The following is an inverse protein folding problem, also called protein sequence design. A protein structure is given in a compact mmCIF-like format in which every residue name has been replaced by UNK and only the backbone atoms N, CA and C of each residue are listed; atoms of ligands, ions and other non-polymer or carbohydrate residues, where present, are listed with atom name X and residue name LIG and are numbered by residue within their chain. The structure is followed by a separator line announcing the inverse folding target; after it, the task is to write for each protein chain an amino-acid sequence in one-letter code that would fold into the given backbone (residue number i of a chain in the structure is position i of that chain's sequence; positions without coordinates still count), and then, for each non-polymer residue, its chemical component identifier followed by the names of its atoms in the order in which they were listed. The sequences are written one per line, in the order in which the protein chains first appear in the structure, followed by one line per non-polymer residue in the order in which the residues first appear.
data_IF_843445836233
#
_entry.id   IF_843445836233
#
_cell.length_a   1.000
_cell.length_b   1.000
_cell.length_c   1.000
_cell.angle_alpha   90.00
_cell.angle_beta   90.00
_cell.angle_gamma   90.00
#
_symmetry.space_group_name_H-M   'P 1'
#
loop_
_entity.id
_entity.type
_entity.pdbx_description
1 polymer ?
#
# COMPACT_ATOMS: atom_id res chain seq x y z
N UNK A 1 2.02 30.45 -9.92
CA UNK A 1 1.98 29.06 -9.70
C UNK A 1 1.57 28.22 -8.74
N UNK A 2 0.85 27.17 -9.06
CA UNK A 2 0.00 26.40 -8.58
C UNK A 2 0.08 26.26 -6.78
N UNK A 3 -0.52 25.99 -5.96
CA UNK A 3 0.01 26.03 -4.82
C UNK A 3 0.20 24.70 -4.26
N UNK A 4 0.09 23.32 -5.43
CA UNK A 4 0.74 22.39 -5.11
C UNK A 4 2.34 22.33 -5.17
N UNK A 5 2.54 22.84 -6.00
CA UNK A 5 3.54 22.64 -6.54
C UNK A 5 4.74 23.62 -5.60
N UNK A 6 4.16 24.84 -5.33
CA UNK A 6 5.19 25.38 -3.79
C UNK A 6 4.93 24.36 -2.68
N UNK A 7 4.01 23.98 -2.51
CA UNK A 7 4.54 22.69 -1.04
C UNK A 7 5.42 21.54 -1.73
N UNK A 8 5.50 20.87 -3.24
CA UNK A 8 6.41 19.87 -3.57
C UNK A 8 7.98 21.13 -3.21
N UNK A 9 8.28 22.44 -4.06
CA UNK A 9 9.12 22.95 -3.94
C UNK A 9 9.52 23.16 -2.49
N UNK A 10 8.68 23.21 -1.24
CA UNK A 10 9.16 23.82 -0.18
C UNK A 10 9.83 22.27 0.50
N UNK A 11 9.10 20.82 0.34
CA UNK A 11 9.33 20.13 0.97
C UNK A 11 10.32 18.92 0.33
N UNK A 12 10.70 19.46 -0.94
CA UNK A 12 11.93 18.45 -1.59
C UNK A 12 13.06 19.08 -1.96
N UNK A 13 14.39 18.63 -1.70
CA UNK A 13 15.31 19.32 -2.39
C UNK A 13 15.49 19.05 -3.45
N UNK A 14 16.50 19.63 -4.63
CA UNK A 14 16.93 20.07 -6.30
C UNK A 14 16.71 18.34 -6.26
N UNK A 15 17.76 17.81 -5.48
CA UNK A 15 17.75 16.41 -6.26
C UNK A 15 16.44 15.37 -5.92
N UNK A 16 15.97 15.43 -5.29
CA UNK A 16 14.31 14.93 -5.08
C UNK A 16 13.68 15.27 -5.94
N UNK A 17 13.62 16.37 -6.41
CA UNK A 17 12.61 17.18 -7.58
C UNK A 17 12.98 16.73 -9.07
N UNK A 18 14.51 16.66 -9.03
CA UNK A 18 15.22 16.01 -10.35
C UNK A 18 14.93 14.91 -10.76
N UNK A 19 15.09 13.81 -9.32
CA UNK A 19 14.46 12.35 -9.61
C UNK A 19 12.85 12.15 -10.11
N UNK A 20 12.22 13.10 -8.81
CA UNK A 20 10.95 12.63 -9.62
C UNK A 20 9.84 13.29 -10.72
N UNK A 21 10.82 13.91 -11.11
CA UNK A 21 10.44 14.30 -12.57
C UNK A 21 11.18 13.46 -13.40
N UNK A 22 11.71 12.66 -13.65
CA UNK A 22 12.73 11.84 -13.94
C UNK A 22 11.54 10.40 -14.30
N UNK A 23 11.39 10.21 -12.90
CA UNK A 23 10.51 8.83 -12.86
C UNK A 23 8.90 9.32 -13.32
N UNK A 24 8.03 10.37 -12.88
CA UNK A 24 7.14 10.55 -13.60
C UNK A 24 6.67 11.30 -14.96
N UNK A 25 8.01 11.39 -15.67
CA UNK A 25 8.09 11.95 -17.11
C UNK A 25 7.52 11.00 -18.65
N UNK A 26 7.28 9.62 -17.73
CA UNK A 26 6.31 8.56 -18.94
C UNK A 26 5.34 8.24 -18.47
N UNK A 27 4.26 9.36 -17.83
CA UNK A 27 3.22 9.18 -16.94
C UNK A 27 2.80 7.73 -16.37
N UNK A 28 3.45 6.69 -16.12
CA UNK A 28 3.71 5.75 -16.12
C UNK A 28 2.70 5.33 -14.63
N UNK A 29 3.26 6.37 -13.29
CA UNK A 29 2.58 5.97 -12.41
C UNK A 29 1.39 7.09 -12.20
N UNK A 30 -0.03 6.06 -11.13
CA UNK A 30 -1.00 6.88 -11.10
C UNK A 30 -1.48 6.86 -9.20
N UNK A 31 -2.05 7.90 -8.91
CA UNK A 31 -1.97 7.84 -7.35
C UNK A 31 -2.92 8.56 -7.14
N UNK A 32 -3.86 7.78 -6.29
CA UNK A 32 -5.55 8.03 -5.49
C UNK A 32 -5.34 7.99 -3.98
N UNK A 33 -5.83 8.69 -3.27
CA UNK A 33 -6.11 8.79 -2.05
C UNK A 33 -7.19 7.37 -1.55
N UNK A 34 -7.33 6.33 -0.61
CA UNK A 34 -8.22 5.65 -0.43
C UNK A 34 -9.53 6.09 0.66
N UNK A 35 -10.43 6.38 0.29
CA UNK A 35 -11.58 6.10 1.11
C UNK A 35 -11.53 5.32 2.79
N UNK A 36 -10.29 5.24 3.24
CA UNK A 36 -10.18 4.84 4.40
C UNK A 36 -9.27 5.65 5.43
N UNK A 37 -9.17 5.08 6.54
CA UNK A 37 -8.55 6.01 7.44
C UNK A 37 -7.39 4.95 8.19
N UNK A 38 -6.29 5.14 8.38
CA UNK A 38 -4.97 4.10 8.81
C UNK A 38 -4.38 5.15 10.11
N UNK A 39 -3.90 4.10 11.15
CA UNK A 39 -3.08 4.95 11.88
C UNK A 39 -1.54 5.11 11.90
N UNK A 40 -0.99 6.15 12.33
CA UNK A 40 0.15 6.32 11.62
C UNK A 40 0.59 7.07 13.62
N UNK A 41 2.26 7.36 13.05
CA UNK A 41 2.72 8.45 14.20
C UNK A 41 3.35 9.37 13.59
N UNK A 42 3.20 10.59 14.33
CA UNK A 42 3.83 12.02 13.24
C UNK A 42 4.05 12.81 15.05
N UNK A 43 5.42 12.96 14.86
CA UNK A 43 6.13 13.47 16.51
C UNK A 43 5.50 12.43 17.13
N UNK A 44 5.37 13.16 18.33
CA UNK A 44 4.99 12.30 19.46
C UNK A 44 3.48 12.11 19.85
N UNK A 45 2.64 12.16 19.11
CA UNK A 45 1.38 11.59 18.39
C UNK A 45 0.77 10.50 17.57
N UNK A 46 -0.06 9.98 17.72
CA UNK A 46 -1.06 8.84 17.48
C UNK A 46 -1.83 9.74 16.48
N UNK A 47 -2.01 9.10 14.66
CA UNK A 47 -2.54 10.36 14.13
C UNK A 47 -3.71 8.86 13.34
N UNK A 48 -4.54 9.52 12.96
CA UNK A 48 -5.55 8.60 11.64
C UNK A 48 -5.72 9.61 10.51
N UNK A 49 -5.39 8.93 9.64
CA UNK A 49 -5.28 9.88 8.19
C UNK A 49 -5.64 8.69 7.21
N UNK A 50 -5.29 9.08 5.94
CA UNK A 50 -5.55 8.75 4.43
C UNK A 50 -4.48 7.93 4.48
N UNK A 51 -4.86 7.04 3.34
CA UNK A 51 -3.62 5.76 2.82
C UNK A 51 -3.94 6.60 1.04
N UNK A 52 -2.54 6.36 0.37
CA UNK A 52 -2.17 6.59 -1.15
C UNK A 52 -1.86 5.31 -1.42
N UNK A 53 -2.89 5.06 -2.54
CA UNK A 53 -2.61 3.88 -3.66
C UNK A 53 -1.80 4.53 -4.68
N UNK A 54 -0.74 3.72 -4.90
CA UNK A 54 0.07 3.94 -6.56
C UNK A 54 -0.07 2.60 -7.05
N UNK A 55 0.01 2.91 -7.91
CA UNK A 55 -0.30 1.86 -9.13
C UNK A 55 0.65 2.41 -10.76
N UNK A 56 1.46 1.52 -11.36
CA UNK A 56 1.95 1.48 -12.72
C UNK A 56 1.83 0.66 -13.67
N UNK A 57 1.56 1.61 -15.02
CA UNK A 57 1.69 0.98 -16.24
C UNK A 57 2.58 -0.29 -16.69
N UNK A 58 3.92 0.20 -16.43
CA UNK A 58 4.68 -0.99 -16.37
C UNK A 58 4.85 -1.77 -15.03
N UNK A 59 5.96 -3.17 -14.95
CA UNK A 59 5.79 -3.89 -13.59
C UNK A 59 6.53 -2.75 -12.74
N UNK A 60 6.51 -2.72 -10.96
CA UNK A 60 6.90 -2.27 -10.25
C UNK A 60 8.42 -2.07 -10.22
N UNK A 61 8.52 -0.64 -10.18
CA UNK A 61 10.07 -0.22 -9.49
C UNK A 61 10.25 -0.46 -8.01
N UNK A 62 10.74 -0.89 -7.81
CA UNK A 62 11.35 -1.26 -6.36
C UNK A 62 12.09 -0.36 -5.91
N UNK A 63 12.77 0.41 -6.61
CA UNK A 63 13.47 1.80 -6.25
C UNK A 63 13.06 2.92 -6.00
N UNK A 64 12.30 2.99 -6.93
CA UNK A 64 11.07 4.08 -7.38
C UNK A 64 10.07 4.34 -5.95
N UNK A 65 9.61 3.49 -5.30
CA UNK A 65 8.06 2.66 -4.52
C UNK A 65 8.76 3.30 -3.20
N UNK A 66 9.12 3.33 -2.80
CA UNK A 66 9.82 3.85 -1.27
C UNK A 66 10.50 5.47 -1.45
N UNK A 67 11.16 5.42 -2.22
CA UNK A 67 11.00 7.33 -2.48
C UNK A 67 9.88 7.51 -2.53
N UNK A 68 8.77 7.32 -3.73
CA UNK A 68 7.49 7.98 -3.54
C UNK A 68 6.87 7.65 -1.98
N UNK A 69 6.73 7.00 -1.04
CA UNK A 69 6.33 6.55 -0.07
C UNK A 69 6.77 7.27 1.52
N UNK A 70 8.22 7.75 0.62
CA UNK A 70 8.61 8.98 1.40
C UNK A 70 8.28 10.35 1.32
N UNK A 71 8.36 10.75 0.07
CA UNK A 71 8.07 11.88 -0.02
C UNK A 71 6.52 12.51 -0.21
N UNK A 72 5.39 11.57 -0.04
CA UNK A 72 3.91 11.81 -0.27
C UNK A 72 4.03 12.13 0.77
N UNK A 73 3.86 11.31 1.94
CA UNK A 73 3.50 12.13 3.50
C UNK A 73 4.47 13.08 3.71
N UNK A 74 5.48 13.68 3.44
CA UNK A 74 6.12 15.04 3.22
C UNK A 74 5.31 16.00 2.53
N UNK A 75 4.66 15.75 1.80
CA UNK A 75 3.99 17.02 1.14
C UNK A 75 2.86 16.54 1.43
N UNK A 76 2.13 16.27 1.66
CA UNK A 76 0.87 15.95 2.25
C UNK A 76 0.58 15.04 3.64
N UNK A 77 0.33 15.98 4.57
CA UNK A 77 0.37 15.20 6.02
C UNK A 77 -0.66 14.57 5.97
N UNK A 78 -1.54 15.21 5.56
CA UNK A 78 -2.92 14.15 5.69
C UNK A 78 -3.02 12.73 4.56
N UNK A 79 -1.66 12.55 5.09
CA UNK A 79 -1.26 11.10 3.78
C UNK A 79 -0.29 10.37 4.93
N UNK A 80 -0.99 8.93 5.77
CA UNK A 80 0.14 8.16 6.88
C UNK A 80 0.41 7.26 6.06
N UNK A 81 -0.24 6.74 4.58
CA UNK A 81 0.91 5.64 4.27
C UNK A 81 0.76 5.63 2.77
N UNK A 82 1.75 4.98 2.19
CA UNK A 82 1.37 4.57 0.93
C UNK A 82 1.77 3.17 0.49
N UNK A 83 0.86 2.89 -0.62
CA UNK A 83 1.08 1.39 -0.74
C UNK A 83 0.79 1.64 -2.53
N UNK A 84 1.65 0.29 -2.86
CA UNK A 84 1.83 -0.27 -4.04
C UNK A 84 0.42 -1.22 -4.40
N UNK A 85 -0.28 -0.94 -5.54
CA UNK A 85 -1.35 -1.81 -6.08
C UNK A 85 -1.02 -2.48 -7.05
N UNK A 86 -0.85 -4.24 -7.20
CA UNK A 86 -0.74 -4.93 -8.31
C UNK A 86 -2.18 -4.99 -9.13
N UNK A 87 -1.52 -5.67 -10.33
CA UNK A 87 -2.69 -5.55 -11.27
C UNK A 87 -2.61 -4.55 -12.28
N UNK A 88 -1.40 -3.97 -12.78
CA UNK A 88 -1.57 -3.07 -13.54
C UNK A 88 -1.77 -1.43 -13.02
N UNK A 89 -2.05 -0.87 -13.72
CA UNK A 89 -2.66 0.82 -13.53
C UNK A 89 -3.81 0.97 -13.35
N UNK A 90 -4.30 1.48 -12.03
CA UNK A 90 -5.90 1.68 -11.61
C UNK A 90 -6.39 2.82 -12.45
N UNK A 91 -7.49 2.73 -13.12
CA UNK A 91 -7.71 3.51 -14.16
C UNK A 91 -8.59 4.47 -13.23
N UNK A 92 -9.57 4.60 -12.03
CA UNK A 92 -10.00 5.45 -11.83
C UNK A 92 -10.02 5.33 -10.22
N UNK A 93 -10.19 6.47 -9.51
CA UNK A 93 -10.10 6.81 -8.01
C UNK A 93 -11.67 5.58 -7.48
N UNK A 94 -11.51 4.71 -6.22
CA UNK A 94 -12.45 4.43 -5.86
C UNK A 94 -12.88 5.33 -4.47
N UNK A 95 -14.30 5.47 -4.33
CA UNK A 95 -14.81 6.80 -4.08
C UNK A 95 -16.10 6.47 -2.08
N UNK A 96 -16.48 5.23 -2.88
CA UNK A 96 -17.03 4.52 -1.98
C UNK A 96 -16.00 2.74 -0.99
N UNK A 97 -16.81 2.50 -0.37
CA UNK A 97 -16.13 1.35 0.57
C UNK A 97 -17.30 0.33 0.36
N UNK A 98 -16.85 -1.30 0.21
CA UNK A 98 -17.70 -1.79 0.85
C UNK A 98 -17.62 -2.32 2.41
N UNK A 99 -18.77 -2.16 2.68
CA UNK A 99 -19.50 -1.94 4.29
C UNK A 99 -18.69 -3.42 4.91
N UNK A 100 -17.85 -3.12 6.06
CA UNK A 100 -16.43 -4.28 6.21
C UNK A 100 -16.55 -4.29 7.59
N UNK A 101 -17.36 -5.11 8.66
CA UNK A 101 -17.51 -5.08 10.08
C UNK A 101 -17.03 -6.38 10.29
N UNK A 102 -16.03 -6.67 11.76
CA UNK A 102 -15.94 -7.82 12.46
C UNK A 102 -16.94 -8.96 12.36
N UNK A 103 -17.46 -9.18 11.06
CA UNK A 103 -18.53 -10.49 11.30
C UNK A 103 -17.43 -11.61 10.96
N UNK A 104 -17.83 -12.94 11.35
CA UNK A 104 -17.62 -14.23 10.33
C UNK A 104 -17.00 -13.94 9.30
N UNK A 105 -17.51 -13.79 8.41
CA UNK A 105 -17.30 -14.20 6.90
C UNK A 105 -15.98 -13.21 6.70
N UNK A 106 -16.04 -12.24 7.17
CA UNK A 106 -14.84 -11.34 6.66
C UNK A 106 -13.65 -12.00 7.43
N UNK A 107 -13.56 -12.38 8.49
CA UNK A 107 -12.35 -12.74 9.59
C UNK A 107 -12.27 -13.83 8.97
N UNK A 108 -12.85 -15.14 8.55
CA UNK A 108 -12.68 -16.17 8.09
C UNK A 108 -11.85 -15.46 6.75
N UNK A 109 -12.41 -14.97 5.73
CA UNK A 109 -11.25 -14.56 4.39
C UNK A 109 -10.32 -14.02 5.20
N UNK A 110 -9.91 -13.19 5.75
CA UNK A 110 -8.73 -12.63 6.17
C UNK A 110 -7.99 -13.81 7.08
N UNK A 111 -8.42 -14.62 7.72
CA UNK A 111 -7.83 -15.75 7.78
C UNK A 111 -6.95 -16.70 7.25
N UNK A 112 -7.72 -16.71 5.77
CA UNK A 112 -7.59 -17.54 4.58
C UNK A 112 -6.51 -16.81 3.90
N UNK A 113 -6.57 -15.50 3.81
CA UNK A 113 -5.40 -14.56 3.07
C UNK A 113 -4.17 -14.95 3.73
N UNK A 114 -4.47 -14.36 5.21
CA UNK A 114 -3.15 -14.36 6.36
C UNK A 114 -2.29 -15.79 6.09
N UNK A 115 -3.13 -17.54 5.94
CA UNK A 115 -2.43 -18.79 6.16
C UNK A 115 -1.44 -18.53 4.74
N UNK A 116 -2.65 -18.02 3.42
CA UNK A 116 -1.81 -18.29 2.78
C UNK A 116 -1.09 -17.52 1.30
N UNK A 117 -0.54 -16.50 2.65
CA UNK A 117 0.53 -15.85 1.94
C UNK A 117 1.87 -15.87 3.15
N UNK A 118 1.32 -16.62 4.52
CA UNK A 118 2.49 -16.75 5.61
C UNK A 118 2.73 -17.98 5.55
N UNK A 119 1.93 -18.86 4.17
CA UNK A 119 2.53 -20.22 4.03
C UNK A 119 3.76 -19.91 3.13
N UNK A 120 3.46 -18.95 1.91
CA UNK A 120 4.62 -18.97 0.91
C UNK A 120 5.97 -18.17 1.51
N UNK A 121 5.95 -17.35 2.96
CA UNK A 121 6.96 -17.02 3.33
C UNK A 121 7.44 -18.03 4.02
N UNK A 122 6.72 -19.16 4.63
CA UNK A 122 7.45 -20.76 5.19
C UNK A 122 7.90 -21.21 4.61
N UNK A 123 7.47 -21.57 3.38
CA UNK A 123 8.29 -22.53 2.50
C UNK A 123 9.15 -21.61 1.04
N UNK A 124 9.15 -20.32 1.00
CA UNK A 124 10.57 -19.65 0.94
C UNK A 124 11.63 -19.69 1.57
N UNK A 125 11.99 -19.81 2.91
CA UNK A 125 12.76 -19.56 4.12
C UNK A 125 12.24 -18.43 4.40
N UNK A 126 11.78 -17.15 4.16
CA UNK A 126 11.96 -15.78 4.39
C UNK A 126 11.28 -15.18 5.49
N UNK A 127 10.73 -15.92 6.31
CA UNK A 127 9.65 -16.27 7.65
C UNK A 127 10.47 -15.43 8.46
N UNK A 128 11.76 -15.65 8.58
CA UNK A 128 13.00 -15.26 9.84
C UNK A 128 13.36 -14.14 9.56
N UNK A 129 13.47 -13.58 8.08
CA UNK A 129 14.27 -12.30 7.55
C UNK A 129 13.33 -11.12 7.65
N UNK A 130 12.14 -11.03 7.73
CA UNK A 130 10.80 -10.24 8.08
C UNK A 130 10.69 -10.57 9.93
N UNK A 131 10.76 -8.96 10.54
CA UNK A 131 10.80 -8.87 11.56
C UNK A 131 9.00 -9.35 11.74
N UNK A 132 8.31 -8.64 11.14
CA UNK A 132 6.58 -8.82 11.29
C UNK A 132 5.84 -8.76 9.75
N UNK A 133 5.23 -9.86 9.09
CA UNK A 133 4.12 -9.31 8.05
C UNK A 133 2.61 -9.07 8.50
N UNK A 134 2.31 -8.17 8.90
CA UNK A 134 0.93 -7.81 8.94
C UNK A 134 0.15 -8.48 7.09
N UNK A 135 -0.99 -8.85 7.35
CA UNK A 135 -1.74 -9.13 6.21
C UNK A 135 -3.02 -8.28 6.78
N UNK A 136 -3.59 -7.13 6.04
CA UNK A 136 -4.83 -6.76 6.43
C UNK A 136 -5.48 -6.52 5.41
N UNK A 137 -7.08 -6.89 5.81
CA UNK A 137 -8.09 -6.65 5.21
C UNK A 137 -8.82 -5.15 4.90
N UNK A 138 -8.84 -4.78 3.62
CA UNK A 138 -9.60 -2.94 3.48
C UNK A 138 -10.48 -3.57 2.70
N UNK A 139 -11.78 -2.54 3.11
CA UNK A 139 -12.61 -2.59 2.63
C UNK A 139 -12.96 -1.29 1.17
N UNK A 140 -11.86 -1.87 0.22
CA UNK A 140 -11.61 -1.28 -1.60
C UNK A 140 -11.92 -2.31 -2.46
N UNK A 141 -12.61 -1.83 -3.80
CA UNK A 141 -12.95 -2.32 -4.44
C UNK A 141 -12.84 -1.49 -5.72
N UNK A 142 -11.75 -2.43 -6.15
CA UNK A 142 -11.22 -1.37 -7.32
C UNK A 142 -11.51 -2.10 -9.01
N UNK A 143 -11.11 -1.57 -10.12
CA UNK A 143 -11.61 -1.60 -11.42
C UNK A 143 -12.93 -1.82 -11.74
N UNK A 144 -13.93 -1.09 -11.00
CA UNK A 144 -15.66 -0.50 -11.30
C UNK A 144 -15.49 0.66 -12.03
N UNK A 145 -16.08 0.75 -12.70
CA UNK A 145 -16.21 1.96 -14.05
C UNK A 145 -17.46 3.21 -13.19
N UNK A 146 -16.68 4.02 -13.00
CA UNK A 146 -17.33 5.01 -12.27
C UNK A 146 -18.75 5.05 -13.03
N UNK A 147 -18.82 5.35 -14.33
CA UNK A 147 -20.26 5.57 -14.88
C UNK A 147 -21.11 4.75 -14.34
N UNK A 148 -20.76 3.43 -14.07
CA UNK A 148 -21.73 1.97 -13.23
C UNK A 148 -22.03 2.08 -12.11
N UNK A 149 -21.26 2.75 -11.20
CA UNK A 149 -21.14 2.82 -10.20
C UNK A 149 -23.04 3.03 -8.91
N UNK A 150 -23.91 2.56 -9.80
CA UNK A 150 -25.30 2.33 -9.62
C UNK A 150 -25.25 1.06 -9.71
N UNK A 151 -25.19 0.74 -10.83
CA UNK A 151 -25.31 -0.76 -11.07
C UNK A 151 -24.25 -1.97 -10.16
N UNK A 152 -23.21 -1.33 -10.27
CA UNK A 152 -21.81 -2.04 -9.98
C UNK A 152 -21.38 -1.63 -8.37
N UNK A 153 -22.42 -2.23 -7.18
CA UNK A 153 -22.11 -1.90 -5.80
C UNK A 153 -20.83 -2.70 -5.30
N UNK A 154 -20.14 -2.11 -4.50
CA UNK A 154 -18.88 -2.51 -3.88
C UNK A 154 -18.94 -3.63 -3.08
N UNK A 155 -18.53 -4.59 -3.39
CA UNK A 155 -18.91 -6.45 -2.83
C UNK A 155 -17.72 -6.88 -2.33
N UNK A 156 -16.30 -6.18 -3.03
CA UNK A 156 -15.10 -7.15 -2.96
C UNK A 156 -14.14 -6.10 -2.16
N UNK A 157 -13.42 -6.59 -1.13
CA UNK A 157 -12.13 -6.23 -0.44
C UNK A 157 -10.99 -6.47 -1.14
N UNK A 158 -10.27 -5.88 -0.55
CA UNK A 158 -8.31 -5.67 -1.31
C UNK A 158 -8.15 -5.96 0.27
N UNK A 159 -6.90 -6.41 -0.06
CA UNK A 159 -5.37 -6.88 1.06
C UNK A 159 -4.63 -6.34 0.64
N UNK A 160 -3.96 -5.42 2.14
CA UNK A 160 -2.42 -5.29 2.15
C UNK A 160 -1.43 -6.27 2.57
N UNK A 161 -0.81 -6.57 2.06
CA UNK A 161 0.54 -7.20 2.43
C UNK A 161 2.07 -6.03 3.12
N UNK A 162 1.96 -5.96 4.79
CA UNK A 162 2.70 -5.26 5.54
C UNK A 162 4.31 -6.17 5.59
N UNK A 163 5.11 -6.27 5.04
CA UNK A 163 6.47 -6.95 5.49
C UNK A 163 7.01 -5.58 6.30
N UNK A 164 7.38 -5.36 6.98
CA UNK A 164 7.89 -5.02 8.65
C UNK A 164 9.37 -5.39 8.74
N UNK A 165 10.67 -4.37 8.57
CA UNK A 165 11.90 -4.84 9.22
C UNK A 165 12.21 -3.68 10.19
N UNK A 166 12.41 -4.32 11.05
CA UNK A 166 12.87 -3.31 12.40
C UNK A 166 13.56 -4.07 13.21
N UNK A 167 15.11 -3.91 14.08
CA UNK A 167 15.67 -3.81 15.32
C UNK A 167 15.01 -3.67 16.95
N UNK A 168 13.60 -2.97 16.46
CA UNK A 168 13.59 -2.32 18.34
C UNK A 168 11.71 -2.29 17.40
N UNK A 169 11.28 -2.13 16.73
CA UNK A 169 9.86 -1.36 16.54
C UNK A 169 9.68 -0.01 16.69
N UNK A 170 10.52 0.38 17.18
CA UNK A 170 10.68 2.27 17.74
C UNK A 170 10.46 2.71 15.99
N UNK A 171 11.28 2.52 15.60
CA UNK A 171 11.71 2.88 13.70
C UNK A 171 11.20 1.20 13.15
N UNK A 172 11.15 1.78 11.63
CA UNK A 172 11.37 0.35 11.17
C UNK A 172 11.20 0.80 9.43
N UNK A 173 11.49 -0.35 8.93
CA UNK A 173 11.60 -0.15 7.08
C UNK A 173 10.59 -0.79 6.57
N UNK A 174 9.49 -0.69 5.34
CA UNK A 174 9.17 -2.24 4.60
C UNK A 174 10.42 -2.73 4.16
N UNK A 175 9.93 -3.88 3.99
CA UNK A 175 10.67 -4.67 3.44
C UNK A 175 10.78 -4.42 1.98
N UNK A 176 11.69 -3.90 1.14
CA UNK A 176 11.98 -3.96 -0.07
C UNK A 176 12.09 -5.26 -1.13
N UNK A 177 11.32 -5.27 -2.30
CA UNK A 177 11.52 -6.81 -2.75
C UNK A 177 13.08 -6.85 -3.43
N UNK A 178 13.69 -7.66 -3.50
CA UNK A 178 14.87 -7.60 -4.13
C UNK A 178 16.09 -7.27 -3.28
N UNK A 179 15.77 -6.52 -2.27
CA UNK A 179 17.03 -6.31 -1.03
C UNK A 179 16.70 -7.18 0.18
N UNK A 180 15.45 -7.02 0.56
CA UNK A 180 15.20 -8.14 1.63
C UNK A 180 14.41 -9.38 1.67
N UNK A 181 13.50 -9.24 0.76
CA UNK A 181 12.64 -10.37 0.55
C UNK A 181 12.86 -10.89 -1.45
N UNK A 182 12.89 -11.84 -1.83
CA UNK A 182 13.23 -11.54 -3.40
C UNK A 182 11.87 -11.66 -4.33
N UNK A 183 11.90 -10.82 -5.08
CA UNK A 183 10.16 -10.57 -5.82
C UNK A 183 9.60 -11.12 -5.88
N UNK A 184 10.10 -12.87 -6.75
CA UNK A 184 9.54 -13.74 -7.10
C UNK A 184 8.58 -14.58 -5.60
N UNK A 185 9.31 -14.29 -4.14
CA UNK A 185 8.28 -14.68 -2.95
C UNK A 185 7.23 -13.41 -3.15
N UNK A 186 7.61 -12.41 -3.52
CA UNK A 186 6.55 -11.05 -3.55
C UNK A 186 5.39 -11.30 -4.49
N UNK A 187 5.74 -11.45 -5.37
CA UNK A 187 4.32 -12.05 -6.52
C UNK A 187 3.57 -13.19 -6.07
N UNK A 188 4.52 -14.52 -5.55
CA UNK A 188 3.71 -15.62 -4.93
C UNK A 188 2.29 -15.42 -4.10
N UNK A 189 3.37 -14.03 -2.79
CA UNK A 189 2.35 -13.67 -2.18
C UNK A 189 0.97 -13.06 -2.66
N UNK A 190 1.40 -12.28 -3.73
CA UNK A 190 0.51 -11.42 -4.39
C UNK A 190 -0.90 -12.30 -4.93
N UNK A 191 0.09 -13.48 -5.79
CA UNK A 191 -0.93 -14.71 -5.97
C UNK A 191 -1.28 -15.50 -5.52
N UNK A 192 -0.82 -15.64 -4.33
CA UNK A 192 -1.49 -16.55 -3.44
C UNK A 192 -3.00 -16.07 -2.64
N UNK A 193 -2.71 -14.60 -2.25
CA UNK A 193 -3.77 -13.67 -1.73
C UNK A 193 -4.95 -13.63 -2.36
N UNK A 194 -4.67 -13.54 -3.57
CA UNK A 194 -5.32 -12.66 -5.26
C UNK A 194 -5.85 -14.43 -5.26
N UNK A 195 -5.85 -15.30 -5.45
CA UNK A 195 -6.47 -16.48 -5.47
C UNK A 195 -7.78 -16.86 -4.24
N UNK A 196 -7.81 -15.89 -3.04
CA UNK A 196 -8.87 -16.34 -2.22
C UNK A 196 -10.46 -15.48 -2.60
N UNK A 197 -11.22 -16.17 -2.56
CA UNK A 197 -12.34 -15.36 -2.82
C UNK A 197 -13.18 -14.33 -2.30
N UNK A 198 -13.27 -13.60 -2.89
CA UNK A 198 -13.99 -12.15 -2.69
C UNK A 198 -12.85 -10.64 -2.21
N UNK A 199 -11.33 -11.37 -3.01
CA UNK A 199 -10.08 -10.81 -3.18
C UNK A 199 -10.48 -9.61 -4.44
N UNK A 200 -10.27 -8.10 -4.26
CA UNK A 200 -10.57 -7.52 -5.62
C UNK A 200 -8.86 -6.84 -6.31
N UNK A 201 -8.07 -6.75 -5.18
CA UNK A 201 -6.76 -6.18 -5.51
C UNK A 201 -5.71 -6.63 -4.18
N UNK A 202 -4.99 -6.69 -4.46
CA UNK A 202 -3.55 -6.99 -3.47
C UNK A 202 -2.12 -5.88 -3.79
N UNK A 203 -1.97 -5.15 -2.11
CA UNK A 203 -1.60 -3.68 -1.99
C UNK A 203 0.18 -4.45 -1.50
N UNK A 204 1.14 -3.27 -1.46
CA UNK A 204 2.07 -3.46 -0.71
C UNK A 204 2.71 -1.95 -0.18
N UNK A 205 2.91 -2.40 1.37
CA UNK A 205 2.72 -1.06 1.96
C UNK A 205 4.45 -1.03 2.27
N UNK A 206 4.48 0.32 1.70
CA UNK A 206 5.72 0.74 1.53
C UNK A 206 6.09 1.99 2.39
N UNK A 207 5.52 2.08 3.54
CA UNK A 207 5.69 3.08 4.47
C UNK A 207 6.52 2.70 5.75
N UNK A 208 7.42 3.77 6.22
CA UNK A 208 8.06 3.03 6.86
C UNK A 208 7.42 3.98 8.26
N UNK A 209 7.85 3.22 9.28
CA UNK A 209 7.85 4.21 10.57
C UNK A 209 8.79 4.61 11.20
N UNK A 210 8.41 6.05 11.42
CA UNK A 210 7.42 7.18 11.03
C UNK A 210 7.15 7.24 9.86
N UNK A 211 5.84 7.85 8.87
CA UNK A 211 5.08 8.20 9.74
C UNK A 211 3.75 7.18 9.25
N UNK A 212 4.15 5.69 8.91
CA UNK A 212 3.55 4.57 9.39
C UNK A 212 3.50 3.99 10.61
N UNK A 213 3.05 2.77 10.59
CA UNK A 213 3.26 1.92 12.24
C UNK A 213 3.46 0.21 11.69
N UNK A 214 3.39 -0.28 12.35
CA UNK A 214 3.68 -1.58 12.41
C UNK A 214 2.40 -2.29 11.34
N UNK A 215 1.25 -2.11 12.23
CA UNK A 215 0.03 -2.33 12.18
C UNK A 215 -0.72 -0.87 11.34
N UNK A 216 -2.11 -1.94 10.81
CA UNK A 216 -2.53 -0.28 10.21
C UNK A 216 -3.91 0.03 11.26
N UNK A 217 -4.04 -0.48 12.47
CA UNK A 217 -5.36 -0.49 13.67
C UNK A 217 -5.29 -1.19 14.83
#
# INVERSE_FOLDING_TARGET
PHALLSRINNALTLDERDYLTKVTAGKEFAAYLLPIRTVGVQGDHRTYSYACAVSSLKSPDWATLPFLARIIPRICHNINRVVYVFGGQVAHPVNDVTVTYLRQPVVETLREVDEAVNKVLRESGYMNKISQMPVILIPIHFDRDPLQCVTQASILRSVVLRPFVTTDFMTGLPAIPDEHIPENVVNKMVEAASSVPGISRVLYDFTAKPPGTTEWE
#
